data_IF_695234970720
#
_entry.id   IF_695234970720
#
_cell.length_a   1.000
_cell.length_b   1.000
_cell.length_c   1.000
_cell.angle_alpha   90.00
_cell.angle_beta   90.00
_cell.angle_gamma   90.00
#
_symmetry.space_group_name_H-M   'P 1'
#
loop_
_entity.id
_entity.type
_entity.pdbx_description
1 polymer ?
#
# COMPACT_ATOMS: atom_id res chain seq x y z
N UNK A 1 15.34 -2.89 -19.97
CA UNK A 1 16.27 -3.56 -19.07
C UNK A 1 15.72 -2.09 -17.27
N UNK A 2 14.95 -2.40 -16.70
CA UNK A 2 13.72 -1.59 -15.61
C UNK A 2 14.88 -1.31 -14.99
N UNK A 3 15.03 0.29 -14.65
CA UNK A 3 15.56 0.62 -13.64
C UNK A 3 14.42 0.61 -11.94
N UNK A 4 14.51 -0.70 -12.72
CA UNK A 4 13.30 -1.40 -11.10
C UNK A 4 14.22 -0.85 -9.59
N UNK A 5 12.85 -0.07 -9.24
CA UNK A 5 12.94 0.22 -8.05
C UNK A 5 13.75 -0.54 -7.08
N UNK A 6 14.40 -0.68 -5.90
CA UNK A 6 14.83 -1.83 -5.39
C UNK A 6 14.04 -1.51 -4.18
N UNK A 7 13.67 -2.99 -3.95
CA UNK A 7 12.14 -2.83 -2.62
C UNK A 7 12.85 -2.65 -1.02
N UNK A 8 14.24 -3.78 -1.30
CA UNK A 8 14.69 -4.62 -0.59
C UNK A 8 15.33 -3.73 0.77
N UNK A 9 15.51 -2.19 0.35
CA UNK A 9 16.05 -1.24 1.06
C UNK A 9 15.03 -0.92 2.22
N UNK A 10 13.70 -0.89 1.64
CA UNK A 10 12.36 -0.58 2.38
C UNK A 10 12.36 -0.90 3.74
N UNK A 11 11.71 -0.14 5.04
CA UNK A 11 10.93 -0.67 6.13
C UNK A 11 10.20 -1.68 5.67
N UNK A 12 10.40 -2.49 6.87
CA UNK A 12 9.24 -3.21 6.99
C UNK A 12 7.69 -2.99 6.79
N UNK A 13 7.10 -2.19 7.48
CA UNK A 13 6.09 -1.48 6.87
C UNK A 13 5.56 -0.83 5.95
N UNK A 14 6.71 -0.58 5.01
CA UNK A 14 6.57 -0.43 3.67
C UNK A 14 6.68 -1.24 2.92
N UNK A 15 7.43 -2.32 2.73
CA UNK A 15 7.40 -3.46 2.02
C UNK A 15 6.21 -4.49 2.31
N UNK A 16 5.63 -4.03 3.83
CA UNK A 16 4.18 -5.15 4.10
C UNK A 16 3.20 -4.67 3.60
N UNK A 17 3.00 -3.00 3.34
CA UNK A 17 2.04 -2.37 2.66
C UNK A 17 2.37 -2.80 1.73
N UNK A 18 3.21 -2.82 0.65
CA UNK A 18 3.25 -2.91 -0.71
C UNK A 18 3.19 -4.73 -1.08
N UNK A 19 3.32 -5.95 -0.62
CA UNK A 19 2.82 -6.94 -0.16
C UNK A 19 1.29 -7.08 -0.21
N UNK A 20 0.40 -6.31 0.66
CA UNK A 20 -1.00 -6.22 0.65
C UNK A 20 -1.10 -5.90 -0.55
N UNK A 21 -0.68 -4.99 -1.16
CA UNK A 21 -1.72 -4.07 -2.53
C UNK A 21 -1.16 -5.67 -3.53
N UNK A 22 -0.04 -5.84 -3.78
CA UNK A 22 0.09 -7.07 -4.02
C UNK A 22 -0.65 -8.51 -4.47
N UNK A 23 -0.81 -8.30 -3.21
CA UNK A 23 -2.05 -9.60 -2.91
C UNK A 23 -3.08 -9.17 -3.57
N UNK A 24 -3.58 -7.74 -3.17
CA UNK A 24 -4.69 -7.64 -3.76
C UNK A 24 -5.44 -7.60 -5.15
N UNK A 25 -4.03 -7.60 -6.04
CA UNK A 25 -3.80 -8.67 -7.33
C UNK A 25 -4.91 -7.22 -8.25
N UNK A 26 -3.55 -5.89 -8.10
CA UNK A 26 -4.88 -4.89 -8.67
C UNK A 26 -6.02 -4.02 -7.94
N UNK A 27 -6.78 -4.54 -7.16
CA UNK A 27 -7.81 -4.25 -6.53
C UNK A 27 -7.48 -2.86 -5.76
N UNK A 28 -8.43 -2.08 -5.59
CA UNK A 28 -7.46 -0.97 -4.68
C UNK A 28 -8.79 -1.16 -3.15
N UNK A 29 -7.23 -0.81 -2.09
CA UNK A 29 -7.81 -1.00 -1.23
C UNK A 29 -7.39 0.52 -0.52
N UNK A 30 -8.66 0.44 0.51
CA UNK A 30 -8.65 1.25 1.57
C UNK A 30 -7.90 1.91 2.92
N UNK A 31 -7.62 2.58 3.04
CA UNK A 31 -5.91 2.32 4.25
C UNK A 31 -6.72 1.43 5.44
N UNK A 32 -7.73 1.44 5.70
CA UNK A 32 -8.42 0.87 6.85
C UNK A 32 -8.38 -0.85 6.46
N UNK A 33 -8.76 -1.58 4.97
CA UNK A 33 -8.77 -2.13 4.62
C UNK A 33 -7.38 -2.70 4.44
N UNK A 34 -6.40 -1.93 3.84
CA UNK A 34 -4.51 -2.49 4.32
C UNK A 34 -4.52 -2.50 6.02
N UNK A 35 -4.47 -2.30 7.18
CA UNK A 35 -4.47 -2.22 8.29
C UNK A 35 -4.93 -3.51 8.37
N UNK A 36 -6.01 -3.71 8.06
CA UNK A 36 -6.79 -4.77 8.33
C UNK A 36 -5.76 -6.26 7.68
N UNK A 37 -6.05 -6.45 6.75
CA UNK A 37 -5.21 -7.42 5.86
C UNK A 37 -3.36 -7.11 6.60
N UNK A 38 -2.83 -6.60 6.83
CA UNK A 38 -1.36 -6.58 7.46
C UNK A 38 -1.73 -7.09 9.10
N UNK A 39 -2.59 -7.30 9.40
CA UNK A 39 -2.97 -8.23 10.96
C UNK A 39 -3.19 -9.18 10.59
N UNK A 40 -4.44 -9.43 9.61
CA UNK A 40 -5.24 -10.77 9.70
C UNK A 40 -3.97 -11.71 8.83
N UNK A 41 -3.15 -11.68 7.79
CA UNK A 41 -2.51 -12.00 6.91
C UNK A 41 -0.95 -12.31 7.02
N UNK A 42 -0.74 -11.16 7.92
CA UNK A 42 0.97 -10.85 8.36
C UNK A 42 1.37 -10.70 9.93
N UNK A 43 -0.03 -10.49 10.70
CA UNK A 43 0.44 -10.40 11.72
C UNK A 43 0.79 -9.29 12.56
N UNK A 44 0.83 -8.17 11.42
CA UNK A 44 1.11 -6.60 11.55
C UNK A 44 0.86 -5.45 12.10
N UNK A 45 0.81 -5.06 13.20
CA UNK A 45 -0.05 -4.35 13.66
C UNK A 45 0.30 -2.71 13.00
N UNK A 46 -0.62 -2.27 12.08
CA UNK A 46 -0.03 -0.99 11.77
C UNK A 46 -0.90 0.03 12.05
N UNK A 47 -0.88 0.98 13.09
CA UNK A 47 -1.69 2.37 13.12
C UNK A 47 -2.09 3.20 11.90
N UNK A 48 -2.80 3.89 12.11
CA UNK A 48 -3.61 4.79 11.11
C UNK A 48 -2.22 5.71 10.94
N UNK A 49 -1.58 6.31 11.58
CA UNK A 49 0.01 7.25 11.74
C UNK A 49 0.81 6.69 11.34
N UNK A 50 1.18 5.19 11.60
CA UNK A 50 1.91 4.99 10.98
C UNK A 50 1.86 4.02 9.75
N UNK A 51 0.35 4.19 9.20
CA UNK A 51 0.10 3.93 7.95
C UNK A 51 0.70 5.34 6.82
N UNK A 52 0.19 6.51 7.61
CA UNK A 52 0.73 8.10 7.62
C UNK A 52 1.88 7.98 7.01
N UNK A 53 3.00 7.75 7.79
CA UNK A 53 4.11 7.59 8.20
C UNK A 53 4.86 6.89 6.53
N UNK A 54 4.29 5.56 6.54
CA UNK A 54 4.85 4.79 4.86
C UNK A 54 4.35 5.72 3.63
N UNK A 55 3.14 6.34 4.06
CA UNK A 55 2.71 6.95 2.18
C UNK A 55 3.51 8.60 2.24
N UNK A 56 3.97 8.89 3.01
CA UNK A 56 4.07 10.66 3.69
C UNK A 56 5.19 10.49 2.30
N UNK A 57 5.23 12.23 1.82
CA UNK A 57 5.73 12.49 0.54
C UNK A 57 7.59 12.03 0.47
N UNK A 58 7.81 12.42 1.80
CA UNK A 58 9.96 12.72 2.02
C UNK A 58 9.74 10.58 2.56
N UNK A 59 8.94 9.92 2.39
CA UNK A 59 9.48 8.67 2.65
C UNK A 59 9.99 7.99 1.14
N UNK A 60 11.03 7.20 1.39
CA UNK A 60 11.61 5.61 0.40
C UNK A 60 10.15 5.24 0.07
N UNK A 61 9.18 5.11 0.24
CA UNK A 61 8.02 4.41 -0.26
C UNK A 61 7.93 5.10 -1.70
N UNK A 62 7.87 3.73 -2.47
CA UNK A 62 7.64 3.94 -4.06
C UNK A 62 6.49 4.43 -4.61
N UNK A 63 5.46 5.57 -4.06
CA UNK A 63 4.47 6.30 -4.52
C UNK A 63 4.20 5.91 -5.86
N UNK A 64 5.34 6.25 -7.16
CA UNK A 64 5.09 6.01 -8.47
C UNK A 64 4.40 4.77 -8.79
N UNK A 65 4.65 3.63 -8.13
CA UNK A 65 4.25 2.45 -8.13
C UNK A 65 2.70 2.08 -7.69
N UNK A 66 2.02 2.94 -7.10
CA UNK A 66 1.00 3.14 -5.83
C UNK A 66 -0.02 4.08 -6.63
N UNK A 67 -0.94 3.80 -7.06
CA UNK A 67 -2.13 4.66 -7.29
C UNK A 67 -2.91 5.26 -6.20
N UNK A 68 -2.44 6.42 -5.67
CA UNK A 68 -3.37 6.69 -4.32
C UNK A 68 -4.44 8.08 -4.72
N UNK A 69 -5.56 7.58 -4.69
CA UNK A 69 -7.14 8.55 -4.70
C UNK A 69 -7.72 9.11 -3.95
N UNK A 70 -8.42 9.98 -3.26
CA UNK A 70 -9.33 10.03 -2.62
C UNK A 70 -10.42 9.27 -3.26
N UNK A 71 -10.88 8.69 -2.06
CA UNK A 71 -12.58 7.92 -2.06
C UNK A 71 -13.56 8.98 -2.13
N UNK A 72 -14.38 9.26 -3.34
CA UNK A 72 -15.76 10.12 -3.32
C UNK A 72 -16.65 9.68 -1.69
N UNK A 73 -17.01 10.97 -1.08
CA UNK A 73 -17.75 10.50 -0.02
C UNK A 73 -19.29 9.74 -0.56
N UNK A 74 -19.54 9.54 -1.91
CA UNK A 74 -20.92 9.67 -2.03
C UNK A 74 -20.40 7.85 -2.06
N UNK A 75 -19.43 7.12 -1.38
CA UNK A 75 -19.10 5.39 -1.38
C UNK A 75 -18.62 5.32 -0.29
N UNK A 76 -18.79 5.98 0.48
CA UNK A 76 -18.59 5.81 2.38
C UNK A 76 -19.55 6.40 3.24
N UNK A 77 -19.62 4.98 3.69
CA UNK A 77 -21.17 5.48 4.82
C UNK A 77 -20.12 6.78 5.99
N UNK A 78 -20.47 7.33 6.06
CA UNK A 78 -19.58 8.51 7.58
C UNK A 78 -18.57 9.80 6.49
N UNK A 79 -18.71 10.42 7.79
CA UNK A 79 -18.09 11.75 7.61
C UNK A 79 -16.46 11.70 7.03
N UNK A 80 -15.94 10.33 7.11
CA UNK A 80 -14.19 10.64 7.34
C UNK A 80 -13.73 10.21 5.67
N UNK A 81 -12.92 11.23 5.60
CA UNK A 81 -12.44 11.26 3.88
C UNK A 81 -11.51 9.67 3.61
N UNK A 82 -11.27 9.08 3.10
CA UNK A 82 -10.61 8.06 2.71
C UNK A 82 -9.99 7.90 1.71
N UNK A 83 -8.96 7.68 1.64
CA UNK A 83 -8.11 7.20 0.70
C UNK A 83 -7.58 5.85 0.11
N UNK A 84 -8.43 5.48 -1.25
CA UNK A 84 -7.86 4.18 -1.47
C UNK A 84 -6.59 3.94 -2.51
N UNK A 85 -5.64 3.15 -2.06
CA UNK A 85 -4.60 2.43 -2.59
C UNK A 85 -4.39 1.65 -3.30
N UNK A 86 -3.75 1.27 -4.57
CA UNK A 86 -4.05 0.58 -5.40
C UNK A 86 -2.29 0.39 -6.34
N UNK A 87 -2.11 -1.15 -6.13
CA UNK A 87 -0.63 -1.16 -7.09
C UNK A 87 -0.93 -1.03 -8.53
N UNK A 88 -0.24 -0.72 -9.22
CA UNK A 88 -0.23 -0.31 -10.77
C UNK A 88 0.16 -2.07 -10.74
N UNK A 89 -0.71 -2.79 -11.72
CA UNK A 89 -0.81 -4.40 -12.27
C UNK A 89 0.68 -4.42 -12.68
N UNK A 90 1.52 -3.29 -13.41
CA UNK A 90 2.79 -3.59 -14.02
C UNK A 90 3.88 -3.71 -12.79
N UNK A 91 3.51 -3.38 -11.66
CA UNK A 91 4.29 -3.58 -10.54
C UNK A 91 4.36 -4.89 -9.65
N UNK A 92 3.06 -5.13 -9.81
CA UNK A 92 2.68 -6.83 -8.86
C UNK A 92 3.39 -7.78 -9.10
N UNK A 93 3.98 -8.25 -10.33
CA UNK A 93 5.24 -9.64 -10.28
C UNK A 93 6.43 -8.44 -9.71
N UNK A 94 7.18 -7.37 -10.05
CA UNK A 94 7.98 -6.85 -9.17
C UNK A 94 7.81 -6.92 -7.48
N UNK A 95 6.84 -6.66 -7.10
CA UNK A 95 6.60 -6.50 -5.37
C UNK A 95 6.44 -7.83 -4.81
N UNK A 96 6.28 -9.26 -5.65
CA UNK A 96 5.97 -10.13 -5.38
C UNK A 96 7.92 -10.90 -5.65
N UNK A 97 8.25 -11.01 -6.79
CA UNK A 97 9.66 -11.10 -6.85
C UNK A 97 10.76 -10.89 -5.87
N UNK A 98 10.52 -9.25 -5.35
CA UNK A 98 11.65 -8.49 -4.79
C UNK A 98 11.54 -8.92 -3.04
N UNK A 99 10.27 -9.00 -2.57
CA UNK A 99 9.78 -9.48 -1.81
C UNK A 99 9.36 -10.25 -0.76
N UNK A 100 9.79 -11.46 -1.29
CA UNK A 100 9.16 -13.04 -0.94
C UNK A 100 9.39 -12.81 0.47
#
# INVERSE_FOLDING_TARGET
MSNGTDLTDLTEYQKAVLKVLADADGEALRGVEVRRRLQDDYGIELTKNGMNAVIRRNSRYPRQMVVIKWVDSSEIDGNTRHVSHQLKPEYIDTVREQLQ
#
